data_IF_024277667113
#
_entry.id   IF_024277667113
#
_cell.length_a   1.000
_cell.length_b   1.000
_cell.length_c   1.000
_cell.angle_alpha   90.00
_cell.angle_beta   90.00
_cell.angle_gamma   90.00
#
_symmetry.space_group_name_H-M   'P 1'
#
loop_
_entity.id
_entity.type
_entity.pdbx_description
1 polymer ?
#
# COMPACT_ATOMS: atom_id res chain seq x y z
N UNK A 1 2.74 5.85 12.84
CA UNK A 1 3.28 7.25 11.64
C UNK A 1 3.98 8.11 13.66
N UNK A 2 3.19 8.51 14.14
CA UNK A 2 3.16 9.36 14.91
C UNK A 2 4.01 8.74 15.94
N UNK A 3 4.39 7.58 16.37
CA UNK A 3 5.40 7.22 17.87
C UNK A 3 6.56 7.25 16.68
N UNK A 4 6.92 7.09 15.19
CA UNK A 4 7.86 6.79 14.76
C UNK A 4 8.52 8.43 14.28
N UNK A 5 7.62 9.13 13.95
CA UNK A 5 7.77 10.82 13.81
C UNK A 5 8.64 11.16 15.08
N UNK A 6 7.49 11.17 16.32
CA UNK A 6 8.33 11.29 17.60
C UNK A 6 9.75 10.87 18.15
N UNK A 7 9.78 9.56 17.68
CA UNK A 7 11.19 9.04 17.99
C UNK A 7 12.26 9.88 16.86
N UNK A 8 11.90 10.01 15.81
CA UNK A 8 12.86 10.66 15.32
C UNK A 8 12.75 12.39 15.62
N UNK A 9 12.31 12.93 15.88
CA UNK A 9 12.21 14.43 16.80
C UNK A 9 12.81 14.30 17.91
N UNK A 10 13.14 13.14 18.61
CA UNK A 10 13.62 12.68 19.88
C UNK A 10 15.43 12.41 19.73
N UNK A 11 15.29 12.26 18.97
CA UNK A 11 16.62 11.72 17.84
C UNK A 11 17.07 10.33 17.76
N UNK A 12 16.20 9.32 17.98
CA UNK A 12 16.83 8.20 18.03
C UNK A 12 17.37 7.42 16.94
N UNK A 13 18.47 6.80 17.08
CA UNK A 13 19.56 6.48 15.73
C UNK A 13 18.85 5.83 14.95
N UNK A 14 18.10 4.82 15.53
CA UNK A 14 17.35 4.13 14.29
C UNK A 14 15.52 4.43 14.27
N UNK A 15 14.88 4.47 13.27
CA UNK A 15 13.81 4.52 13.01
C UNK A 15 13.16 3.63 11.73
N UNK A 16 12.85 2.30 11.43
CA UNK A 16 13.08 2.28 10.53
C UNK A 16 11.45 1.43 10.25
N UNK A 17 10.45 1.38 9.05
CA UNK A 17 9.48 1.16 8.55
C UNK A 17 9.88 -0.44 8.17
N UNK A 18 9.15 -1.19 8.03
CA UNK A 18 9.39 -2.80 7.28
C UNK A 18 7.60 -3.23 7.01
N UNK A 19 7.26 -3.20 5.70
CA UNK A 19 6.50 -3.96 5.49
C UNK A 19 6.69 -5.42 5.48
N UNK A 20 5.66 -5.80 6.38
CA UNK A 20 5.44 -7.43 7.30
C UNK A 20 4.41 -8.38 6.82
N UNK A 21 3.65 -7.98 5.46
CA UNK A 21 2.44 -8.73 4.98
C UNK A 21 2.94 -9.87 4.58
N UNK A 22 4.22 -10.52 4.19
CA UNK A 22 4.80 -11.65 4.21
C UNK A 22 6.03 -11.86 3.98
N UNK A 23 6.87 -13.25 4.62
CA UNK A 23 7.93 -13.72 4.82
C UNK A 23 9.14 -12.78 3.98
N UNK A 24 8.48 -12.96 2.48
CA UNK A 24 9.81 -12.65 1.52
C UNK A 24 9.18 -10.88 1.67
N UNK A 25 8.67 -10.06 1.91
CA UNK A 25 8.14 -8.63 2.56
C UNK A 25 9.25 -8.18 3.39
N UNK A 26 9.29 -9.04 4.92
CA UNK A 26 9.76 -8.86 5.86
C UNK A 26 11.27 -8.81 5.60
N UNK A 27 11.94 -10.17 4.95
CA UNK A 27 13.25 -10.39 4.35
C UNK A 27 13.69 -9.27 3.81
N UNK A 28 12.99 -8.73 2.70
CA UNK A 28 13.29 -8.25 1.35
C UNK A 28 13.35 -6.66 2.44
N UNK A 29 12.94 -6.22 3.48
CA UNK A 29 12.89 -4.87 4.22
C UNK A 29 14.05 -5.24 5.16
N UNK A 30 14.34 -6.42 5.66
CA UNK A 30 15.12 -6.53 6.70
C UNK A 30 16.66 -6.22 5.89
N UNK A 31 16.85 -7.13 4.56
CA UNK A 31 17.61 -7.01 3.73
C UNK A 31 17.77 -5.40 3.32
N UNK A 32 17.31 -5.01 2.68
CA UNK A 32 17.67 -3.21 2.89
C UNK A 32 17.69 -2.34 4.13
N UNK A 33 17.41 -2.83 4.92
CA UNK A 33 17.93 -2.11 6.23
C UNK A 33 19.21 -2.56 6.80
N UNK A 34 19.64 -4.00 6.41
CA UNK A 34 21.26 -4.32 6.76
C UNK A 34 22.00 -3.57 5.75
N UNK A 35 21.66 -3.37 4.56
CA UNK A 35 22.55 -2.71 3.97
C UNK A 35 22.87 -1.14 4.06
N UNK A 36 22.03 -0.84 4.62
CA UNK A 36 22.05 0.83 5.01
C UNK A 36 23.00 1.31 6.04
N UNK A 37 23.23 -0.07 7.53
CA UNK A 37 23.88 -0.46 8.20
C UNK A 37 25.04 -1.00 8.03
N UNK A 38 25.48 -1.12 6.91
CA UNK A 38 26.56 -1.74 6.15
C UNK A 38 27.07 -3.30 6.16
N UNK A 39 25.93 -3.80 6.85
CA UNK A 39 26.14 -5.11 7.39
C UNK A 39 26.56 -6.13 6.78
N UNK A 40 26.32 -5.99 5.25
CA UNK A 40 26.32 -6.80 4.53
C UNK A 40 27.78 -7.42 3.73
N UNK A 41 28.95 -5.87 4.07
CA UNK A 41 30.01 -6.35 3.77
C UNK A 41 30.33 -6.39 1.81
N UNK A 42 31.23 -7.18 1.70
CA UNK A 42 31.99 -7.56 0.08
C UNK A 42 31.33 -9.05 -0.16
N UNK A 43 30.81 -9.37 0.72
CA UNK A 43 30.42 -10.94 0.31
C UNK A 43 29.04 -10.89 0.17
N UNK A 44 28.72 -11.95 -1.14
CA UNK A 44 27.47 -11.87 -1.68
C UNK A 44 26.83 -13.06 -0.89
N UNK A 45 25.41 -12.73 0.17
CA UNK A 45 24.74 -13.53 0.71
C UNK A 45 23.24 -13.72 0.44
N UNK A 46 22.50 -14.69 0.43
CA UNK A 46 21.39 -14.92 0.28
C UNK A 46 20.27 -13.70 1.03
N UNK A 47 18.87 -13.21 0.74
CA UNK A 47 18.20 -12.62 1.35
C UNK A 47 17.81 -12.78 2.49
N UNK A 48 17.91 -14.04 3.31
CA UNK A 48 17.69 -15.10 4.53
C UNK A 48 18.59 -14.50 5.13
N UNK A 49 20.01 -14.97 4.67
CA UNK A 49 21.23 -14.72 5.33
C UNK A 49 21.21 -13.22 5.49
N UNK A 50 21.69 -12.55 4.46
CA UNK A 50 21.66 -10.62 4.76
C UNK A 50 20.15 -10.32 5.99
N UNK A 51 19.25 -10.87 6.07
CA UNK A 51 18.34 -10.65 6.88
C UNK A 51 18.59 -11.10 8.02
N UNK A 52 19.21 -11.87 8.62
CA UNK A 52 19.54 -12.95 9.60
C UNK A 52 20.67 -11.86 9.90
N UNK A 53 21.60 -11.71 9.53
CA UNK A 53 22.68 -11.00 9.98
C UNK A 53 22.16 -9.39 10.15
N UNK A 54 21.44 -8.97 9.67
CA UNK A 54 20.76 -7.96 9.99
C UNK A 54 20.25 -7.66 11.32
N UNK A 55 19.63 -8.81 11.47
CA UNK A 55 19.56 -8.91 13.13
C UNK A 55 20.01 -9.43 14.24
N UNK A 56 21.24 -10.19 13.92
CA UNK A 56 22.49 -10.24 14.56
C UNK A 56 23.22 -8.83 14.80
N UNK A 57 23.26 -8.03 14.19
CA UNK A 57 23.81 -6.61 14.42
C UNK A 57 22.78 -6.30 15.19
N UNK A 58 21.90 -5.45 15.10
CA UNK A 58 20.75 -5.15 15.80
C UNK A 58 20.12 -5.54 17.08
N UNK A 59 20.35 -7.17 17.40
CA UNK A 59 21.16 -7.41 18.71
C UNK A 59 22.14 -7.29 19.46
N UNK A 60 23.39 -7.42 18.23
CA UNK A 60 25.22 -7.25 19.16
C UNK A 60 25.05 -5.25 19.31
N UNK A 61 24.36 -4.67 18.80
CA UNK A 61 24.39 -3.26 18.68
C UNK A 61 24.52 -3.11 20.36
N UNK A 62 25.02 -1.52 20.63
CA UNK A 62 25.00 -1.09 21.56
C UNK A 62 23.86 -0.88 22.24
N UNK A 63 23.50 -0.51 23.80
CA UNK A 63 22.42 -0.12 24.23
C UNK A 63 21.73 1.30 23.79
N UNK A 64 20.99 1.65 22.75
CA UNK A 64 20.30 2.67 22.33
C UNK A 64 18.78 2.73 22.01
N UNK A 65 18.19 3.95 21.93
CA UNK A 65 16.86 3.97 21.95
C UNK A 65 16.49 3.62 20.44
N UNK A 66 15.91 2.71 19.83
CA UNK A 66 15.81 2.30 18.22
C UNK A 66 14.34 1.49 18.06
N UNK A 67 13.77 2.05 17.02
CA UNK A 67 12.17 1.80 16.74
C UNK A 67 12.40 0.91 15.68
N UNK A 68 11.90 -0.17 15.41
CA UNK A 68 11.06 -0.83 14.03
C UNK A 68 9.64 -1.32 13.89
N UNK A 69 9.51 -0.45 13.30
CA UNK A 69 7.64 -0.57 12.72
C UNK A 69 7.87 -2.07 11.53
N UNK A 70 6.75 -2.96 12.21
CA UNK A 70 6.49 -4.29 11.36
C UNK A 70 4.61 -3.70 10.47
N UNK A 71 4.81 -3.39 9.82
CA UNK A 71 3.53 -2.83 9.39
C UNK A 71 2.93 -4.14 8.30
N UNK A 72 1.91 -4.29 8.65
CA UNK A 72 0.31 -5.47 8.29
C UNK A 72 1.31 -6.60 8.35
N UNK A 73 1.57 -7.34 9.97
CA UNK A 73 2.98 -8.64 9.78
C UNK A 73 1.27 -9.24 10.84
N UNK A 74 1.01 -10.45 9.50
CA UNK A 74 -0.46 -11.00 9.45
C UNK A 74 -0.13 -12.56 10.48
N UNK A 75 1.28 -13.09 10.44
CA UNK A 75 1.57 -14.35 11.39
C UNK A 75 2.76 -14.35 12.50
N UNK A 76 2.33 -15.39 13.04
CA UNK A 76 3.93 -15.46 14.17
C UNK A 76 4.49 -16.83 13.80
N UNK A 77 3.54 -18.03 12.83
CA UNK A 77 4.29 -19.31 12.89
C UNK A 77 5.49 -19.07 12.24
N UNK A 78 5.38 -18.33 10.92
CA UNK A 78 6.32 -18.33 9.67
C UNK A 78 7.42 -17.55 10.05
N UNK A 79 7.46 -16.31 11.03
CA UNK A 79 8.19 -14.93 11.21
C UNK A 79 8.98 -14.68 12.46
N UNK A 80 8.54 -15.81 13.49
CA UNK A 80 9.27 -14.93 14.66
C UNK A 80 10.71 -14.99 14.53
N UNK A 81 11.57 -16.22 13.71
CA UNK A 81 13.14 -15.81 13.49
C UNK A 81 13.04 -14.91 12.92
N UNK A 82 12.18 -13.94 12.10
CA UNK A 82 12.66 -12.92 11.89
C UNK A 82 12.16 -11.52 12.43
N UNK A 83 11.79 -11.45 13.72
CA UNK A 83 11.40 -10.54 14.80
C UNK A 83 12.91 -9.92 15.52
N UNK A 84 12.98 -8.72 15.23
CA UNK A 84 14.57 -7.75 15.68
C UNK A 84 14.37 -7.69 16.94
N UNK A 85 15.71 -8.02 18.11
CA UNK A 85 15.67 -7.76 19.00
C UNK A 85 16.61 -7.16 19.56
N UNK A 86 17.07 -6.73 20.50
CA UNK A 86 18.42 -6.17 21.17
C UNK A 86 17.97 -4.90 22.56
N UNK A 87 18.83 -4.87 23.18
CA UNK A 87 19.00 -3.87 24.07
C UNK A 87 18.57 -2.86 23.45
N UNK A 88 17.15 -1.56 24.15
CA UNK A 88 17.14 -0.68 23.53
C UNK A 88 16.30 -0.93 22.36
N UNK A 89 16.42 -1.60 21.87
CA UNK A 89 14.99 -1.96 20.56
C UNK A 89 13.78 -2.13 20.87
N UNK A 90 12.91 -1.31 20.12
CA UNK A 90 11.44 -1.59 20.43
C UNK A 90 11.08 -1.74 18.87
N UNK A 91 10.43 -2.84 19.05
CA UNK A 91 9.58 -3.15 18.04
C UNK A 91 7.93 -2.90 18.05
N UNK A 92 7.23 -1.85 16.87
CA UNK A 92 6.25 -1.93 16.88
C UNK A 92 5.20 -3.11 15.62
N UNK A 93 4.28 -4.08 16.26
CA UNK A 93 3.80 -4.58 14.67
C UNK A 93 2.40 -4.49 14.70
N UNK A 94 1.75 -3.33 13.50
CA UNK A 94 0.13 -3.58 13.28
C UNK A 94 0.24 -4.68 12.47
N UNK A 95 -1.21 -5.60 13.05
CA UNK A 95 -1.72 -6.85 12.64
C UNK A 95 -2.95 -7.04 12.92
N UNK A 96 -3.79 -7.80 11.92
CA UNK A 96 -5.15 -8.04 11.93
C UNK A 96 -5.68 -8.97 12.58
N UNK A 97 -4.76 -9.62 13.02
CA UNK A 97 -5.07 -11.14 14.05
C UNK A 97 -4.98 -10.46 15.36
N UNK A 98 -6.21 -11.37 15.88
CA UNK A 98 -6.38 -11.31 17.57
C UNK A 98 -6.15 -12.21 18.12
N UNK A 99 -5.28 -13.31 17.37
CA UNK A 99 -5.38 -14.86 18.32
C UNK A 99 -3.56 -14.65 19.15
N UNK A 100 -3.23 -13.60 19.20
CA UNK A 100 -1.77 -13.18 19.99
C UNK A 100 -1.81 -14.00 21.38
N UNK A 101 -3.11 -14.05 22.34
CA UNK A 101 -2.86 -14.62 23.57
C UNK A 101 -1.61 -15.12 24.04
N UNK A 102 -1.36 -16.37 22.94
CA UNK A 102 -0.03 -17.00 23.29
C UNK A 102 1.29 -16.61 22.95
N UNK A 103 1.23 -15.12 22.62
CA UNK A 103 2.59 -14.46 22.61
C UNK A 103 3.35 -13.66 24.03
N UNK A 104 4.19 -13.43 24.60
CA UNK A 104 4.82 -12.54 25.86
C UNK A 104 4.82 -11.26 25.04
N UNK A 105 4.14 -11.06 24.34
CA UNK A 105 3.95 -9.43 23.40
C UNK A 105 3.14 -8.43 24.49
N UNK A 106 3.25 -7.25 24.47
CA UNK A 106 1.91 -6.48 25.13
C UNK A 106 1.02 -5.73 23.59
N UNK A 107 -0.58 -6.26 23.83
CA UNK A 107 -1.15 -6.07 23.07
C UNK A 107 -1.93 -4.63 22.89
N UNK A 108 -2.20 -4.02 21.98
CA UNK A 108 -2.92 -2.87 22.06
C UNK A 108 -4.21 -2.75 21.06
N UNK A 109 -5.15 -3.36 21.18
CA UNK A 109 -6.55 -3.18 20.20
C UNK A 109 -6.30 -1.57 19.75
N UNK A 110 -6.49 -1.62 18.53
CA UNK A 110 -6.96 -0.28 18.04
C UNK A 110 -8.90 -0.51 17.36
N UNK A 111 -9.30 0.09 18.35
CA UNK A 111 -10.96 0.15 17.97
C UNK A 111 -11.21 0.81 16.76
N UNK A 112 -12.71 1.30 16.35
CA UNK A 112 -13.35 2.27 15.74
C UNK A 112 -13.13 3.48 16.56
N UNK A 113 -13.41 4.65 16.20
CA UNK A 113 -13.74 5.80 17.06
C UNK A 113 -15.19 5.35 17.68
N UNK A 114 -15.15 5.86 18.73
CA UNK A 114 -16.47 6.24 19.84
C UNK A 114 -17.20 6.95 18.79
N UNK A 115 -18.59 6.58 19.53
CA UNK A 115 -19.86 6.97 18.91
C UNK A 115 -19.32 8.50 18.41
N UNK A 116 -19.45 9.61 19.80
CA UNK A 116 -19.28 10.90 19.67
C UNK A 116 -18.16 11.24 18.94
N UNK A 117 -17.32 10.56 18.95
CA UNK A 117 -16.05 10.93 17.80
C UNK A 117 -16.50 11.17 16.29
N UNK A 118 -17.22 10.17 16.03
CA UNK A 118 -17.74 9.81 14.81
C UNK A 118 -18.69 10.87 14.42
N UNK A 119 -19.80 11.15 15.28
CA UNK A 119 -20.16 12.33 15.00
C UNK A 119 -19.77 13.95 15.45
N UNK A 120 -18.69 13.85 16.06
CA UNK A 120 -18.09 15.37 16.21
C UNK A 120 -17.35 15.38 14.82
N UNK A 121 -16.62 14.26 14.30
CA UNK A 121 -15.80 14.72 12.57
C UNK A 121 -16.67 14.52 11.70
N UNK A 122 -18.08 14.28 11.77
CA UNK A 122 -18.88 14.42 10.47
C UNK A 122 -19.43 15.76 10.58
N UNK A 123 -20.01 16.77 11.66
CA UNK A 123 -20.36 17.48 11.87
C UNK A 123 -19.20 18.40 11.48
N UNK A 124 -18.41 18.88 12.71
CA UNK A 124 -17.03 19.73 12.46
C UNK A 124 -16.40 19.84 10.55
N UNK A 125 -16.22 18.86 9.82
CA UNK A 125 -15.29 18.73 8.93
C UNK A 125 -16.61 19.03 7.70
N UNK A 126 -17.70 18.88 7.95
CA UNK A 126 -18.81 19.37 6.85
C UNK A 126 -19.50 20.82 7.38
N UNK A 127 -19.12 20.93 8.22
CA UNK A 127 -19.90 22.02 8.90
C UNK A 127 -21.68 21.89 9.08
N UNK A 128 -21.95 21.36 9.41
CA UNK A 128 -23.50 20.69 9.78
C UNK A 128 -24.05 20.73 11.18
N UNK A 129 -25.16 20.83 11.50
CA UNK A 129 -25.30 20.60 12.65
C UNK A 129 -26.22 19.66 12.90
N UNK A 130 -26.83 18.77 11.95
CA UNK A 130 -27.75 17.27 12.18
C UNK A 130 -27.27 16.40 12.58
N UNK A 131 -27.47 16.49 13.93
CA UNK A 131 -26.92 15.42 14.91
C UNK A 131 -27.39 14.07 14.91
N UNK A 132 -29.00 13.89 14.74
CA UNK A 132 -29.39 12.18 14.71
C UNK A 132 -28.83 11.92 13.27
N UNK A 133 -28.74 12.79 11.91
CA UNK A 133 -28.49 12.15 10.95
C UNK A 133 -26.92 12.00 10.38
N UNK A 134 -25.93 12.68 11.51
CA UNK A 134 -24.58 12.12 11.27
C UNK A 134 -24.20 10.87 12.34
N UNK A 135 -25.35 11.23 13.17
CA UNK A 135 -25.02 9.19 14.25
C UNK A 135 -25.34 8.03 13.34
N UNK A 136 -26.99 8.52 12.50
CA UNK A 136 -26.94 7.43 11.29
C UNK A 136 -26.02 7.01 10.22
N UNK A 137 -25.33 8.00 9.72
CA UNK A 137 -24.29 7.65 9.19
C UNK A 137 -23.01 7.34 10.00
N UNK A 138 -22.88 7.07 11.08
CA UNK A 138 -21.63 6.43 11.80
C UNK A 138 -21.96 5.15 11.89
N UNK A 139 -23.57 5.20 12.68
CA UNK A 139 -23.84 3.63 12.82
C UNK A 139 -23.78 2.70 11.69
N UNK A 140 -23.94 3.30 10.22
CA UNK A 140 -24.02 2.78 8.83
C UNK A 140 -22.49 2.33 8.71
N UNK A 141 -21.83 3.46 8.73
CA UNK A 141 -20.07 2.73 8.77
C UNK A 141 -19.06 2.63 9.64
N UNK A 142 -20.15 2.20 10.75
CA UNK A 142 -19.13 1.14 11.43
C UNK A 142 -18.26 1.89 12.89
N UNK A 143 -18.36 3.16 13.01
CA UNK A 143 -17.41 3.93 13.30
C UNK A 143 -15.88 3.74 13.07
N UNK A 144 -15.66 3.27 11.70
CA UNK A 144 -14.82 3.05 11.18
C UNK A 144 -14.12 4.56 10.79
N UNK A 145 -12.72 4.97 11.53
CA UNK A 145 -11.93 6.31 11.50
C UNK A 145 -11.89 6.84 9.59
N UNK A 146 -11.50 5.76 9.16
CA UNK A 146 -11.07 5.95 7.56
C UNK A 146 -12.62 6.22 6.71
N UNK A 147 -13.58 5.21 6.73
CA UNK A 147 -14.89 5.94 6.17
C UNK A 147 -16.00 6.62 6.82
N UNK A 148 -15.61 7.16 8.01
CA UNK A 148 -15.99 8.34 8.66
C UNK A 148 -15.45 9.64 8.10
N UNK A 149 -14.14 9.53 7.66
CA UNK A 149 -13.18 10.76 7.53
C UNK A 149 -13.59 11.13 6.25
N UNK A 150 -13.43 9.51 4.77
CA UNK A 150 -13.67 9.65 3.78
C UNK A 150 -15.22 10.67 3.86
N UNK A 151 -16.34 9.90 4.32
CA UNK A 151 -17.81 10.39 4.27
C UNK A 151 -17.54 11.74 4.50
N UNK A 152 -17.63 12.51 5.29
CA UNK A 152 -17.26 14.04 5.79
C UNK A 152 -16.55 14.88 4.60
N UNK A 153 -15.49 14.49 4.10
CA UNK A 153 -14.19 14.73 2.71
C UNK A 153 -15.70 14.76 1.69
N UNK A 154 -16.30 13.52 1.17
CA UNK A 154 -17.14 13.70 0.34
C UNK A 154 -18.33 14.51 0.40
N UNK A 155 -18.81 14.57 1.75
CA UNK A 155 -19.78 15.40 1.68
C UNK A 155 -19.74 16.88 1.63
N UNK A 156 -18.57 17.36 2.05
CA UNK A 156 -18.20 18.68 1.90
C UNK A 156 -17.73 18.94 0.67
N UNK A 157 -16.99 18.34 0.05
CA UNK A 157 -16.60 18.35 -1.55
C UNK A 157 -17.57 18.46 -2.49
N UNK A 158 -18.63 17.34 -2.48
CA UNK A 158 -19.86 17.52 -3.08
C UNK A 158 -20.95 18.87 -2.81
N UNK A 159 -20.78 19.83 -1.70
CA UNK A 159 -21.65 19.63 -0.88
C UNK A 159 -23.31 19.26 -0.56
N UNK A 160 -22.81 17.87 0.02
CA UNK A 160 -24.48 17.52 -0.22
C UNK A 160 -24.96 17.63 1.08
N UNK A 161 -26.40 17.37 1.86
CA UNK A 161 -26.46 17.51 2.96
C UNK A 161 -26.23 16.36 3.69
N UNK A 162 -26.51 16.46 4.94
CA UNK A 162 -26.19 14.77 5.64
C UNK A 162 -27.26 13.62 5.30
N UNK A 163 -28.32 14.25 4.94
CA UNK A 163 -29.26 13.26 4.39
C UNK A 163 -29.53 13.01 3.50
N UNK A 164 -29.10 13.77 2.62
CA UNK A 164 -28.53 13.23 0.96
C UNK A 164 -27.58 12.52 0.74
N UNK A 165 -26.22 12.22 1.52
CA UNK A 165 -25.37 11.75 1.73
C UNK A 165 -25.70 10.00 2.11
N UNK A 166 -26.73 10.21 3.60
CA UNK A 166 -27.70 8.57 4.03
C UNK A 166 -28.23 8.07 3.24
N UNK A 167 -29.00 8.79 2.41
CA UNK A 167 -29.77 7.89 0.69
C UNK A 167 -28.83 7.73 0.18
N UNK A 168 -27.93 7.96 -0.11
CA UNK A 168 -26.73 7.79 -1.64
C UNK A 168 -26.22 6.33 -0.85
N UNK A 169 -25.84 6.56 0.64
CA UNK A 169 -25.40 5.32 1.13
C UNK A 169 -26.16 4.09 1.82
N UNK A 170 -27.59 4.63 1.54
CA UNK A 170 -28.80 3.38 1.44
C UNK A 170 -28.93 2.84 0.36
N UNK A 171 -28.75 3.64 -0.70
CA UNK A 171 -29.13 3.28 -1.97
C UNK A 171 -27.97 2.48 -2.78
N UNK A 172 -26.88 2.60 -2.56
CA UNK A 172 -25.83 1.76 -2.75
C UNK A 172 -25.36 0.43 -1.62
N UNK A 173 -26.29 0.16 -0.88
CA UNK A 173 -25.82 -1.17 -0.41
C UNK A 173 -26.65 -1.96 -1.07
N UNK A 174 -26.30 -3.29 -0.94
CA UNK A 174 -26.57 -4.26 -1.80
C UNK A 174 -27.89 -4.76 -0.58
N UNK A 175 -29.07 -4.48 -1.61
CA UNK A 175 -30.38 -5.23 -1.19
C UNK A 175 -30.13 -6.76 -0.98
N UNK A 176 -29.32 -7.41 -1.44
CA UNK A 176 -28.99 -9.07 -1.30
C UNK A 176 -27.75 -9.86 -0.28
N UNK A 177 -28.73 -10.45 0.31
CA UNK A 177 -27.40 -11.17 1.02
C UNK A 177 -26.15 -11.94 0.46
N UNK A 178 -26.44 -11.88 -1.28
CA UNK A 178 -25.69 -12.89 -1.72
C UNK A 178 -24.11 -12.20 -1.72
N UNK A 179 -23.86 -10.92 -1.39
CA UNK A 179 -22.85 -10.32 -1.60
C UNK A 179 -22.17 -9.76 -0.16
N UNK A 180 -22.15 -10.85 0.52
CA UNK A 180 -20.88 -10.08 2.04
C UNK A 180 -19.86 -10.05 1.67
N UNK A 181 -19.20 -8.64 2.37
CA UNK A 181 -18.36 -8.26 1.67
C UNK A 181 -17.17 -9.50 2.87
N UNK A 182 -16.28 -9.72 1.80
CA UNK A 182 -14.80 -10.57 2.37
C UNK A 182 -14.28 -10.13 3.40
N UNK A 183 -14.77 -9.95 5.02
CA UNK A 183 -14.40 -9.29 5.77
C UNK A 183 -15.61 -8.84 6.61
N UNK A 184 -14.90 -8.54 7.61
CA UNK A 184 -16.19 -8.49 9.01
C UNK A 184 -16.79 -6.84 8.92
N UNK A 185 -16.42 -5.90 7.86
CA UNK A 185 -16.69 -4.72 7.89
C UNK A 185 -18.54 -4.54 7.07
N UNK A 186 -19.16 -3.53 7.74
CA UNK A 186 -20.24 -3.08 7.00
C UNK A 186 -20.44 -2.86 5.44
N UNK A 187 -21.21 -3.19 4.79
CA UNK A 187 -21.46 -3.23 3.45
C UNK A 187 -21.42 -1.84 2.63
N UNK A 188 -21.74 -0.67 3.50
CA UNK A 188 -21.88 0.42 3.52
C UNK A 188 -20.55 1.55 3.70
N UNK A 189 -19.70 0.52 4.34
CA UNK A 189 -18.26 1.29 3.82
C UNK A 189 -17.49 0.90 2.36
N UNK A 190 -17.74 -0.31 1.74
CA UNK A 190 -17.75 -0.22 0.57
C UNK A 190 -17.98 1.06 -0.47
N UNK A 191 -19.37 1.13 -0.65
CA UNK A 191 -20.21 2.66 -0.78
C UNK A 191 -19.49 3.95 -0.21
N UNK A 192 -19.24 3.80 0.80
CA UNK A 192 -18.46 5.02 1.00
C UNK A 192 -17.58 5.32 0.09
N UNK A 193 -16.65 4.04 0.09
CA UNK A 193 -15.46 4.33 -0.53
C UNK A 193 -15.68 4.36 -1.67
N UNK A 194 -16.37 3.92 -2.53
CA UNK A 194 -16.85 4.25 -4.15
C UNK A 194 -17.65 5.24 -4.14
N UNK A 195 -17.95 5.94 -3.34
CA UNK A 195 -18.88 7.25 -3.12
C UNK A 195 -17.59 8.13 -3.51
N UNK A 196 -16.60 7.93 -2.92
CA UNK A 196 -15.41 8.93 -2.84
C UNK A 196 -14.33 9.30 -4.22
N UNK A 197 -14.51 8.00 -4.27
CA UNK A 197 -13.94 7.75 -5.90
C UNK A 197 -14.67 8.40 -7.11
N UNK A 198 -15.86 8.09 -7.27
CA UNK A 198 -16.37 8.51 -8.11
C UNK A 198 -16.26 10.14 -8.34
N UNK A 199 -16.30 10.89 -6.74
CA UNK A 199 -16.76 11.84 -5.97
C UNK A 199 -14.83 12.71 -6.94
N UNK A 200 -13.79 12.01 -6.55
CA UNK A 200 -12.80 12.47 -7.33
C UNK A 200 -12.99 12.38 -8.45
N UNK A 201 -12.95 11.11 -9.57
CA UNK A 201 -13.31 11.31 -10.67
C UNK A 201 -14.19 12.09 -11.66
N UNK A 202 -15.24 12.34 -10.90
CA UNK A 202 -16.40 13.93 -11.47
C UNK A 202 -15.63 15.08 -11.48
N UNK A 203 -15.26 15.28 -10.46
CA UNK A 203 -14.16 16.59 -10.45
C UNK A 203 -13.28 16.50 -11.14
N UNK A 204 -12.12 15.88 -11.36
CA UNK A 204 -11.30 15.69 -12.58
C UNK A 204 -11.76 15.79 -14.15
N UNK A 205 -12.76 14.96 -14.08
CA UNK A 205 -13.57 14.93 -15.40
C UNK A 205 -14.16 15.90 -15.77
N UNK A 206 -14.64 16.59 -14.91
CA UNK A 206 -15.10 18.47 -15.51
C UNK A 206 -14.32 19.28 -16.07
N UNK A 207 -12.91 19.01 -15.82
CA UNK A 207 -11.91 19.81 -15.95
C UNK A 207 -10.98 19.32 -17.12
N UNK A 208 -11.05 18.08 -17.09
CA UNK A 208 -10.31 17.17 -18.15
C UNK A 208 -11.14 15.49 -18.31
N UNK A 209 -11.54 15.03 -19.45
CA UNK A 209 -11.58 13.79 -19.61
C UNK A 209 -10.48 12.77 -19.70
N UNK A 210 -9.29 13.36 -20.35
CA UNK A 210 -7.73 12.57 -20.38
C UNK A 210 -7.18 12.14 -18.93
N UNK A 211 -7.50 13.33 -18.08
CA UNK A 211 -7.07 13.31 -16.85
C UNK A 211 -7.68 12.37 -15.63
N UNK A 212 -9.14 12.37 -15.98
CA UNK A 212 -10.21 11.71 -15.54
C UNK A 212 -9.84 10.22 -15.68
N UNK A 213 -9.73 9.52 -16.81
CA UNK A 213 -9.01 8.46 -17.44
C UNK A 213 -8.18 7.79 -16.76
N UNK A 214 -6.76 8.84 -16.52
CA UNK A 214 -5.61 8.70 -15.96
C UNK A 214 -5.48 8.36 -14.18
N UNK A 215 -6.40 9.15 -13.68
CA UNK A 215 -6.84 9.14 -12.47
C UNK A 215 -7.45 7.68 -12.36
N UNK A 216 -8.57 7.23 -12.85
CA UNK A 216 -8.97 5.79 -12.62
C UNK A 216 -8.03 4.42 -13.04
N UNK A 217 -7.05 4.78 -14.14
CA UNK A 217 -6.10 4.13 -14.01
C UNK A 217 -5.11 4.03 -12.80
N UNK A 218 -4.43 4.99 -12.63
CA UNK A 218 -3.72 5.50 -11.28
C UNK A 218 -4.45 4.48 -9.88
N UNK A 219 -5.27 4.89 -9.85
CA UNK A 219 -6.43 4.21 -8.58
C UNK A 219 -6.10 2.78 -8.73
N UNK A 220 -6.55 2.26 -9.53
CA UNK A 220 -6.66 0.53 -10.27
C UNK A 220 -4.93 -0.01 -10.22
N UNK A 221 -3.75 0.32 -10.73
CA UNK A 221 -2.43 0.47 -10.48
C UNK A 221 -2.23 0.42 -9.29
N UNK A 222 -2.65 1.25 -8.45
CA UNK A 222 -2.41 1.17 -6.69
C UNK A 222 -3.51 0.36 -5.75
N UNK A 223 -4.26 -0.41 -7.21
CA UNK A 223 -5.23 -1.18 -6.11
C UNK A 223 -3.99 -3.29 -6.40
N UNK A 224 -3.65 -2.91 -7.50
CA UNK A 224 -2.69 -4.16 -8.38
C UNK A 224 -1.62 -4.01 -8.02
N UNK A 225 -0.47 -3.49 -7.46
CA UNK A 225 0.62 -3.39 -7.54
C UNK A 225 0.83 -3.44 -5.58
N UNK A 226 2.37 -3.07 -5.20
CA UNK A 226 2.51 -3.53 -3.87
C UNK A 226 1.49 -2.57 -3.04
N UNK A 227 0.73 -3.29 -1.76
CA UNK A 227 0.62 -1.95 -0.51
C UNK A 227 1.55 -0.86 -0.12
N UNK A 228 2.65 -1.75 -0.05
CA UNK A 228 3.46 -0.81 0.18
C UNK A 228 3.47 0.58 -0.16
N UNK A 229 3.30 0.48 -1.15
CA UNK A 229 3.14 2.17 -1.86
C UNK A 229 3.99 1.97 -3.61
N UNK A 230 3.69 2.50 -4.93
CA UNK A 230 4.17 2.87 -5.90
C UNK A 230 4.95 3.67 -5.49
N UNK A 231 6.05 3.93 -6.16
CA UNK A 231 7.46 5.36 -5.97
C UNK A 231 6.33 6.33 -6.98
N UNK A 232 6.14 7.61 -5.94
CA UNK A 232 5.50 8.98 -6.55
C UNK A 232 5.94 9.39 -8.12
N UNK A 233 7.34 9.19 -8.35
CA UNK A 233 8.04 9.36 -9.70
C UNK A 233 7.69 8.52 -11.01
N UNK A 234 7.63 6.94 -10.80
CA UNK A 234 7.01 6.59 -11.60
C UNK A 234 5.04 6.90 -11.81
N UNK A 235 4.44 7.14 -11.04
CA UNK A 235 3.36 7.68 -11.19
C UNK A 235 3.14 9.00 -11.93
N UNK A 236 3.87 10.24 -11.71
CA UNK A 236 4.66 11.10 -12.41
C UNK A 236 4.31 11.15 -13.78
N UNK A 237 4.95 10.67 -14.40
CA UNK A 237 5.18 10.14 -15.73
C UNK A 237 6.79 10.22 -15.81
N UNK A 238 7.51 9.54 -16.79
CA UNK A 238 8.66 9.51 -17.04
C UNK A 238 9.42 11.06 -17.68
N UNK A 239 8.26 11.61 -18.50
CA UNK A 239 8.99 13.07 -19.00
C UNK A 239 8.49 14.38 -18.15
N UNK A 240 9.19 15.27 -18.15
CA UNK A 240 8.65 16.37 -17.39
C UNK A 240 7.52 17.49 -17.76
N UNK A 241 7.47 17.02 -19.29
CA UNK A 241 5.72 17.63 -19.93
C UNK A 241 4.48 16.90 -19.44
N UNK A 242 4.59 15.68 -18.82
CA UNK A 242 3.76 15.25 -18.49
C UNK A 242 2.38 15.62 -17.25
N UNK A 243 2.22 16.76 -17.53
CA UNK A 243 1.54 17.86 -16.62
C UNK A 243 0.28 16.99 -16.70
N UNK A 244 -0.51 16.07 -16.99
CA UNK A 244 -1.83 15.25 -16.50
C UNK A 244 -1.47 14.22 -15.79
N UNK A 245 -0.72 13.64 -15.44
CA UNK A 245 -0.94 12.44 -15.12
C UNK A 245 0.27 12.94 -13.31
N UNK A 246 1.27 14.08 -13.34
CA UNK A 246 0.84 14.32 -12.23
C UNK A 246 -0.28 15.40 -11.30
N UNK A 247 -1.08 16.10 -12.31
CA UNK A 247 -1.92 16.51 -11.76
C UNK A 247 -3.10 15.36 -11.79
N UNK A 248 -3.46 14.36 -12.20
CA UNK A 248 -4.38 13.59 -11.83
C UNK A 248 -3.58 12.68 -10.58
N UNK A 249 -2.52 13.05 -10.52
CA UNK A 249 -2.04 12.02 -9.04
C UNK A 249 -2.48 13.09 -7.97
N UNK A 250 -2.14 14.03 -8.44
CA UNK A 250 -2.32 15.47 -6.88
C UNK A 250 -3.49 15.56 -6.75
N UNK A 251 -4.32 14.89 -7.57
CA UNK A 251 -6.19 15.44 -7.48
C UNK A 251 -6.37 14.22 -6.55
N UNK A 252 -5.88 12.78 -6.26
CA UNK A 252 -5.78 11.81 -5.51
C UNK A 252 -5.52 12.30 -4.46
N UNK A 253 -4.41 12.57 -4.53
CA UNK A 253 -3.81 12.97 -2.45
C UNK A 253 -4.92 14.00 -2.49
N UNK A 254 -5.17 15.22 -3.13
CA UNK A 254 -5.97 16.30 -2.50
C UNK A 254 -6.77 15.72 -2.05
N UNK A 255 -7.82 14.53 -2.51
CA UNK A 255 -9.10 14.30 -2.20
C UNK A 255 -8.90 13.01 -0.99
N UNK A 256 -7.52 13.18 -0.53
CA UNK A 256 -7.71 11.79 0.50
C UNK A 256 -7.94 10.66 0.50
N UNK A 257 -7.60 10.20 -1.28
CA UNK A 257 -8.09 8.69 -1.79
C UNK A 257 -6.88 8.50 -1.67
N UNK A 258 -5.97 9.09 -1.89
CA UNK A 258 -4.37 8.30 -2.04
C UNK A 258 -3.83 8.92 -0.50
N UNK A 259 -2.64 7.97 -0.09
CA UNK A 259 -1.58 9.14 1.07
C UNK A 259 -0.76 8.97 0.38
N UNK A 260 0.71 9.51 0.69
CA UNK A 260 1.91 9.52 0.46
C UNK A 260 2.64 8.77 1.96
N UNK A 261 3.52 8.05 1.59
CA UNK A 261 4.92 7.98 3.00
C UNK A 261 5.51 8.88 3.62
N UNK A 262 5.62 8.92 4.86
CA UNK A 262 6.16 10.12 5.28
C UNK A 262 7.05 10.74 4.66
N UNK A 263 8.25 10.16 4.00
CA UNK A 263 9.65 10.37 3.10
C UNK A 263 8.72 11.24 1.95
N UNK A 264 7.47 11.05 1.38
CA UNK A 264 6.86 11.56 0.12
C UNK A 264 7.25 10.75 -0.95
N UNK A 265 7.77 9.33 -0.83
CA UNK A 265 8.74 9.27 -2.11
C UNK A 265 7.74 8.06 -2.63
N UNK A 266 6.42 7.59 -1.96
CA UNK A 266 5.48 6.45 -2.54
C UNK A 266 3.99 6.56 -2.27
N UNK A 267 3.55 6.43 -2.99
CA UNK A 267 1.61 6.67 -3.29
C UNK A 267 0.82 5.28 -3.08
N UNK A 268 -0.03 5.46 -1.59
CA UNK A 268 -0.33 4.43 -1.58
C UNK A 268 -2.26 4.73 -1.40
N UNK A 269 -2.68 3.60 -1.57
CA UNK A 269 -3.99 2.74 -0.84
C UNK A 269 -3.96 2.83 0.29
N UNK A 270 -5.11 2.56 1.17
CA UNK A 270 -5.73 1.94 2.26
C UNK A 270 -6.06 0.60 1.56
N UNK A 271 -5.97 -0.14 2.35
CA UNK A 271 -6.57 -2.15 2.23
C UNK A 271 -8.04 -2.08 1.60
N UNK A 272 -8.92 -1.07 2.64
CA UNK A 272 -10.04 -1.12 2.00
C UNK A 272 -10.73 -0.69 0.79
N UNK A 273 -9.54 0.07 0.79
CA UNK A 273 -10.31 1.24 -0.75
C UNK A 273 -9.68 0.06 -1.49
N UNK A 274 -9.05 -0.73 -1.48
CA UNK A 274 -7.72 -1.93 -2.55
C UNK A 274 -9.01 -2.67 -2.74
N UNK A 275 -9.61 -3.16 -1.24
CA UNK A 275 -10.92 -4.28 -2.00
C UNK A 275 -11.82 -4.10 -2.37
N UNK A 276 -12.20 -2.18 -2.25
CA UNK A 276 -13.25 -1.87 -2.61
C UNK A 276 -13.42 -2.00 -4.33
N UNK A 277 -12.18 -1.38 -4.44
CA UNK A 277 -11.62 -1.69 -6.18
C UNK A 277 -11.50 -2.78 -6.73
N UNK A 278 -11.18 -3.97 -5.91
CA UNK A 278 -10.97 -5.25 -6.63
C UNK A 278 -12.53 -5.82 -6.70
N UNK A 279 -13.09 -5.50 -5.40
CA UNK A 279 -14.78 -5.93 -5.80
C UNK A 279 -15.44 -5.55 -7.12
N UNK A 280 -15.68 -4.34 -7.27
CA UNK A 280 -15.83 -3.62 -8.62
C UNK A 280 -15.28 -3.88 -9.63
N UNK A 281 -14.44 -4.65 -9.64
CA UNK A 281 -14.04 -5.77 -10.69
C UNK A 281 -13.92 -6.72 -11.01
N UNK A 282 -14.81 -7.36 -10.45
CA UNK A 282 -15.89 -8.22 -10.14
C UNK A 282 -16.68 -8.60 -10.66
N UNK A 283 -17.34 -7.21 -11.05
CA UNK A 283 -18.56 -6.95 -12.03
C UNK A 283 -18.09 -6.02 -12.96
N UNK A 284 -16.54 -5.69 -13.08
CA UNK A 284 -15.95 -5.17 -14.80
C UNK A 284 -15.05 -5.55 -15.06
N UNK A 285 -14.65 -6.54 -15.62
CA UNK A 285 -14.05 -7.62 -16.01
C UNK A 285 -12.80 -7.00 -17.02
N UNK A 286 -13.40 -6.05 -18.03
CA UNK A 286 -12.89 -4.99 -18.70
C UNK A 286 -12.06 -4.06 -18.36
N UNK A 287 -12.70 -3.10 -17.28
CA UNK A 287 -11.93 -2.27 -16.60
C UNK A 287 -10.43 -3.22 -16.57
N UNK A 288 -10.91 -3.96 -15.11
CA UNK A 288 -9.57 -5.00 -14.66
C UNK A 288 -8.24 -5.11 -15.69
N UNK A 289 -8.60 -5.75 -16.81
CA UNK A 289 -7.88 -6.02 -18.01
C UNK A 289 -7.23 -4.90 -18.58
N UNK A 290 -7.47 -3.56 -18.60
CA UNK A 290 -7.06 -2.54 -18.95
C UNK A 290 -6.20 -2.05 -17.65
N UNK A 291 -6.46 -1.82 -16.38
CA UNK A 291 -5.63 -1.71 -15.52
C UNK A 291 -4.64 -2.41 -15.44
N UNK A 292 -4.80 -3.64 -15.78
CA UNK A 292 -3.46 -5.01 -15.88
C UNK A 292 -2.26 -4.39 -17.04
N UNK A 293 -3.10 -4.18 -18.07
CA UNK A 293 -2.22 -3.35 -19.31
C UNK A 293 -1.46 -2.17 -18.82
N UNK A 294 -2.05 -1.34 -18.02
CA UNK A 294 -1.48 0.19 -17.97
C UNK A 294 -0.46 -0.16 -16.61
N UNK A 295 -0.91 -1.09 -15.75
CA UNK A 295 0.40 -1.43 -14.71
C UNK A 295 1.77 -2.05 -15.61
N UNK A 296 0.87 -2.90 -16.11
CA UNK A 296 2.78 -3.69 -17.55
C UNK A 296 3.49 -2.85 -17.73
N UNK A 297 2.92 -1.49 -18.60
CA UNK A 297 2.99 -0.12 -18.92
C UNK A 297 4.43 0.37 -17.81
N UNK A 298 3.58 0.51 -16.92
CA UNK A 298 4.41 1.35 -15.52
C UNK A 298 5.51 0.56 -14.72
N UNK A 299 5.56 -0.62 -15.04
CA UNK A 299 6.47 -1.52 -14.80
C UNK A 299 7.92 -1.26 -15.67
N UNK A 300 7.44 -1.40 -16.74
CA UNK A 300 8.64 -1.21 -18.19
C UNK A 300 9.12 -0.01 -18.49
N UNK A 301 7.91 0.94 -17.55
CA UNK A 301 8.46 2.95 -17.80
C UNK A 301 9.29 2.43 -16.60
N UNK A 302 9.41 2.02 -15.45
CA UNK A 302 10.49 1.91 -14.19
C UNK A 302 11.48 1.59 -14.85
N UNK A 303 11.48 0.01 -15.54
CA UNK A 303 12.68 -0.30 -15.55
C UNK A 303 13.38 0.58 -16.78
N UNK A 304 12.49 0.76 -17.83
CA UNK A 304 13.82 1.89 -19.06
C UNK A 304 14.30 2.58 -18.90
N UNK A 305 13.19 3.86 -17.93
CA UNK A 305 13.74 5.36 -17.74
C UNK A 305 14.44 5.58 -16.51
N UNK A 306 13.85 4.61 -15.35
CA UNK A 306 14.38 4.94 -13.94
C UNK A 306 15.65 4.10 -13.55
N UNK A 307 15.53 2.74 -13.80
CA UNK A 307 16.46 1.95 -13.85
C UNK A 307 17.62 2.21 -14.47
N UNK A 308 17.44 1.88 -15.60
CA UNK A 308 18.77 2.24 -17.12
C UNK A 308 19.34 3.56 -17.25
N UNK A 309 18.57 4.52 -16.44
CA UNK A 309 18.99 5.89 -16.36
C UNK A 309 19.60 6.08 -14.91
N UNK A 310 19.52 5.35 -14.21
CA UNK A 310 20.11 5.47 -12.76
C UNK A 310 21.43 4.87 -12.65
N UNK A 311 21.83 5.73 -11.44
CA UNK A 311 23.44 4.97 -11.31
C UNK A 311 23.13 5.00 -9.52
N UNK A 312 24.24 4.39 -9.28
CA UNK A 312 24.66 3.84 -7.74
C UNK A 312 23.69 3.49 -6.91
N UNK A 313 23.28 4.43 -5.66
CA UNK A 313 22.29 4.27 -4.58
C UNK A 313 20.81 4.34 -5.34
N UNK A 314 20.61 5.50 -6.22
CA UNK A 314 19.57 5.84 -6.93
C UNK A 314 18.89 4.62 -8.24
N UNK A 315 19.47 3.76 -8.89
CA UNK A 315 19.57 2.56 -9.19
C UNK A 315 18.93 1.77 -8.33
N UNK A 316 20.14 1.39 -7.54
CA UNK A 316 19.78 0.62 -6.58
C UNK A 316 18.24 0.10 -5.91
N UNK A 317 17.66 1.61 -5.51
CA UNK A 317 16.38 1.88 -5.13
C UNK A 317 15.26 1.46 -5.99
N UNK A 318 15.60 2.01 -6.86
CA UNK A 318 14.76 1.81 -8.33
C UNK A 318 14.60 0.08 -8.54
N UNK A 319 15.52 -0.63 -8.98
CA UNK A 319 15.53 -1.91 -8.16
C UNK A 319 14.75 -2.94 -7.45
N UNK A 320 15.18 -2.14 -6.09
CA UNK A 320 14.22 -2.85 -5.19
C UNK A 320 12.90 -2.47 -5.31
N UNK A 321 12.44 -1.13 -5.40
CA UNK A 321 11.27 -0.89 -5.72
C UNK A 321 10.49 -1.77 -6.75
N UNK A 322 11.15 -2.23 -7.92
CA UNK A 322 10.60 -2.62 -8.92
C UNK A 322 10.43 -4.06 -8.76
N UNK A 323 11.45 -4.83 -7.90
CA UNK A 323 11.58 -6.24 -7.46
C UNK A 323 10.13 -6.30 -6.15
N UNK A 324 10.12 -5.15 -5.36
CA UNK A 324 8.81 -5.70 -4.42
C UNK A 324 7.78 -5.55 -4.96
N UNK A 325 7.32 -4.41 -6.46
CA UNK A 325 6.06 -4.46 -7.05
C UNK A 325 5.94 -5.94 -7.74
N UNK A 326 6.57 -6.36 -8.36
CA UNK A 326 6.94 -7.86 -9.27
C UNK A 326 6.28 -9.01 -8.15
N UNK A 327 7.20 -9.11 -7.18
CA UNK A 327 6.72 -10.08 -6.08
C UNK A 327 5.45 -9.83 -5.64
N UNK A 328 4.98 -8.81 -5.23
CA UNK A 328 3.50 -8.20 -4.94
C UNK A 328 2.12 -8.57 -5.39
N UNK A 329 2.93 -8.56 -7.22
CA UNK A 329 1.92 -8.82 -8.20
C UNK A 329 1.92 -10.72 -8.08
N UNK A 330 3.56 -11.12 -8.07
CA UNK A 330 2.92 -12.67 -8.13
C UNK A 330 2.39 -13.51 -6.76
N UNK A 331 2.76 -13.16 -5.44
CA UNK A 331 1.88 -13.15 -4.36
C UNK A 331 0.51 -13.12 -4.44
N UNK A 332 -0.27 -11.92 -5.18
CA UNK A 332 -2.08 -12.02 -5.09
C UNK A 332 -2.52 -12.78 -6.43
N UNK A 333 -3.45 -13.60 -6.07
CA UNK A 333 -4.21 -14.14 -7.13
C UNK A 333 -5.42 -13.49 -7.95
N UNK A 334 -5.09 -12.20 -7.73
CA UNK A 334 -6.04 -11.34 -8.68
C UNK A 334 -5.10 -11.22 -10.59
N UNK A 335 -3.76 -11.27 -10.29
CA UNK A 335 -2.53 -11.42 -11.10
C UNK A 335 -2.28 -12.09 -12.41
N UNK A 336 -2.90 -12.97 -12.57
CA UNK A 336 -2.59 -14.30 -13.18
C UNK A 336 -2.70 -13.80 -14.98
N UNK A 337 -3.50 -13.41 -15.59
CA UNK A 337 -3.36 -12.70 -16.78
C UNK A 337 -2.13 -12.08 -16.98
N UNK A 338 -1.91 -11.22 -15.92
CA UNK A 338 -0.39 -10.34 -15.84
C UNK A 338 0.90 -10.86 -16.35
N UNK A 339 0.66 -12.08 -15.92
CA UNK A 339 2.58 -12.99 -16.09
C UNK A 339 2.09 -14.02 -17.78
N UNK A 340 1.17 -13.71 -18.35
CA UNK A 340 0.67 -13.81 -19.67
C UNK A 340 0.95 -13.11 -20.56
N UNK A 341 1.38 -11.27 -20.09
CA UNK A 341 2.06 -10.86 -20.82
C UNK A 341 3.40 -10.19 -20.98
N UNK A 342 3.95 -10.77 -22.29
CA UNK A 342 5.56 -11.16 -22.27
C UNK A 342 6.44 -9.60 -21.90
N UNK A 343 5.82 -8.13 -21.64
CA UNK A 343 6.77 -7.48 -20.85
C UNK A 343 6.63 -7.43 -19.55
N UNK A 344 5.90 -8.57 -18.86
CA UNK A 344 6.62 -9.36 -17.59
C UNK A 344 7.87 -9.70 -17.36
N UNK A 345 8.08 -10.74 -18.09
CA UNK A 345 9.36 -11.54 -18.94
C UNK A 345 10.04 -10.70 -18.91
N UNK A 346 10.36 -9.49 -19.75
CA UNK A 346 10.87 -8.54 -19.99
C UNK A 346 11.47 -7.63 -18.77
N UNK A 347 10.32 -7.63 -17.76
CA UNK A 347 10.77 -6.34 -16.69
C UNK A 347 11.36 -7.54 -15.82
N UNK A 348 11.32 -8.68 -15.18
CA UNK A 348 11.92 -9.53 -14.45
C UNK A 348 13.21 -9.83 -14.98
N UNK A 349 13.33 -9.94 -16.04
CA UNK A 349 15.23 -10.26 -16.10
C UNK A 349 15.60 -9.02 -16.54
N UNK A 350 14.97 -8.03 -16.90
CA UNK A 350 15.97 -6.74 -16.81
C UNK A 350 16.53 -5.93 -15.07
N UNK A 351 15.32 -6.37 -14.58
CA UNK A 351 15.82 -6.48 -12.71
C UNK A 351 16.91 -7.30 -12.43
N UNK A 352 16.88 -8.24 -13.15
CA UNK A 352 17.27 -9.99 -12.28
C UNK A 352 19.44 -9.15 -13.08
N UNK A 353 19.13 -9.28 -14.84
CA UNK A 353 20.46 -8.63 -14.88
C UNK A 353 20.73 -7.19 -13.83
N UNK A 354 20.16 -6.05 -13.81
CA UNK A 354 20.60 -5.16 -13.02
C UNK A 354 20.46 -5.50 -11.79
N UNK A 355 20.21 -6.37 -11.12
CA UNK A 355 21.04 -6.77 -9.30
C UNK A 355 22.45 -7.34 -9.23
N UNK A 356 22.28 -8.44 -10.52
CA UNK A 356 23.55 -8.62 -10.80
C UNK A 356 24.56 -8.12 -10.79
N UNK A 357 24.41 -6.88 -11.74
CA UNK A 357 25.52 -5.93 -11.92
C UNK A 357 25.62 -5.02 -10.83
N UNK A 358 24.69 -4.67 -9.79
CA UNK A 358 25.03 -3.96 -8.16
C UNK A 358 25.25 -4.97 -7.24
N UNK A 359 25.90 -5.81 -7.73
CA UNK A 359 26.14 -7.25 -7.13
C UNK A 359 25.30 -7.29 -5.59
N UNK A 360 23.68 -7.50 -6.09
CA UNK A 360 22.82 -8.02 -5.44
C UNK A 360 22.10 -9.48 -5.89
N UNK A 361 22.87 -10.69 -6.41
CA UNK A 361 22.01 -11.60 -7.21
C UNK A 361 21.07 -11.71 -6.59
N UNK A 362 21.06 -12.31 -4.88
CA UNK A 362 19.90 -12.70 -3.79
C UNK A 362 18.51 -12.21 -4.31
N UNK A 363 18.51 -11.13 -4.94
CA UNK A 363 17.22 -10.79 -5.51
C UNK A 363 16.33 -11.63 -6.43
N UNK A 364 16.97 -12.20 -7.17
CA UNK A 364 16.75 -13.69 -8.07
C UNK A 364 15.36 -14.41 -6.89
N UNK A 365 15.62 -14.75 -5.40
CA UNK A 365 15.44 -15.38 -4.70
C UNK A 365 13.77 -14.92 -3.98
N UNK A 366 14.17 -13.09 -4.07
CA UNK A 366 12.55 -12.52 -3.70
C UNK A 366 11.75 -12.65 -5.13
N UNK A 367 12.75 -12.41 -6.21
CA UNK A 367 11.62 -12.75 -7.39
C UNK A 367 11.15 -14.50 -8.14
N UNK A 368 12.15 -15.00 -7.12
CA UNK A 368 11.38 -16.95 -7.26
C UNK A 368 9.82 -17.12 -7.97
N UNK A 369 8.72 -16.62 -7.10
CA UNK A 369 7.16 -16.88 -6.71
C UNK A 369 6.77 -15.96 -8.31
N UNK A 370 7.55 -15.01 -8.57
CA UNK A 370 6.94 -14.14 -10.32
C UNK A 370 7.63 -15.15 -11.22
N UNK A 371 9.17 -15.53 -11.25
CA UNK A 371 9.83 -16.35 -12.03
C UNK A 371 8.57 -18.02 -12.58
N UNK A 372 8.50 -18.59 -11.40
CA UNK A 372 7.45 -19.81 -11.28
C UNK A 372 6.09 -19.32 -12.14
N UNK A 373 5.32 -17.99 -11.66
CA UNK A 373 4.25 -17.67 -12.76
C UNK A 373 4.56 -17.40 -13.83
N UNK A 374 5.71 -16.82 -13.97
CA UNK A 374 5.58 -16.84 -15.61
C UNK A 374 5.93 -18.16 -16.56
N UNK A 375 6.71 -18.80 -15.74
CA UNK A 375 7.00 -20.22 -16.43
C UNK A 375 5.51 -21.34 -16.47
N UNK A 376 4.78 -20.97 -15.83
CA UNK A 376 3.27 -21.68 -15.61
C UNK A 376 2.10 -20.91 -16.65
N UNK A 377 2.78 -19.58 -16.75
CA UNK A 377 1.86 -18.89 -17.93
C UNK A 377 2.70 -18.80 -19.62
N UNK A 378 3.74 -19.32 -19.62
CA UNK A 378 4.46 -19.91 -20.82
C UNK A 378 4.19 -21.43 -21.31
N UNK A 379 3.60 -21.71 -20.25
CA UNK A 379 3.41 -23.93 -20.29
C UNK A 379 2.14 -24.06 -20.38
N UNK A 380 1.31 -23.15 -20.71
CA UNK A 380 -0.27 -23.42 -21.03
C UNK A 380 -0.13 -23.02 -22.02
#
# INVERSE_FOLDING_TARGET
TAVAARCEAEGWPLVAWIGAESRGALVSGLFGLGRRLGVDGERQHSPEDSARRCLEALAAAERADRLIVLDNFDGPDDLTDLIPRGEGLRVLATTRRTDWDQTRLAHIRVGGFEREQSIGMLLDRTNQTDRKTADAIAEALGDLPLAVSQAAATIKRRRYGLADYLKQLKKGSPKSRRHRPRGDHPAAIGVALRLDFQSALERIGSWSPRQAMITRYNLGILALLAASGIPRRWMEGADEGSSDAREALNALIESSVCRLSEDGAKVMLHRLQIQAIHEDWENDPVQRRRTEREAVGLLNVADFFYIQKSQGEVRLREVLDLVDQLRAVAEQNYSKNLFANPRIGDAITAVLQCAMELGIPQTSLLLSGAVERLGDSLGS
#
